data_IF_635703149358
#
_entry.id   IF_635703149358
#
_cell.length_a   1.000
_cell.length_b   1.000
_cell.length_c   1.000
_cell.angle_alpha   90.00
_cell.angle_beta   90.00
_cell.angle_gamma   90.00
#
_symmetry.space_group_name_H-M   'P 1'
#
loop_
_entity.id
_entity.type
_entity.pdbx_description
1 polymer ?
#
# COMPACT_ATOMS: atom_id res chain seq x y z
N UNK A 1 36.49 -20.34 13.71
CA UNK A 1 35.73 -19.99 12.92
C UNK A 1 36.11 -19.92 10.97
N UNK A 2 35.27 -20.66 10.55
CA UNK A 2 35.58 -20.74 9.00
C UNK A 2 35.40 -19.21 8.09
N UNK A 3 36.43 -18.71 7.58
CA UNK A 3 36.23 -17.81 6.83
C UNK A 3 35.57 -17.74 5.30
N UNK A 4 34.47 -17.47 5.15
CA UNK A 4 33.40 -17.65 4.14
C UNK A 4 34.05 -16.48 3.09
N UNK A 5 34.54 -16.94 1.85
CA UNK A 5 34.95 -15.81 1.31
C UNK A 5 33.94 -16.19 0.09
N UNK A 6 33.02 -15.26 -0.08
CA UNK A 6 32.51 -15.07 -1.58
C UNK A 6 32.79 -14.49 -2.11
N UNK A 7 33.21 -15.74 -3.42
CA UNK A 7 33.46 -15.46 -5.20
C UNK A 7 32.34 -15.14 -5.89
N UNK A 8 32.37 -13.82 -6.56
CA UNK A 8 31.03 -13.21 -7.44
C UNK A 8 32.17 -13.30 -8.55
N UNK A 9 31.57 -14.18 -9.65
CA UNK A 9 31.83 -14.31 -10.65
C UNK A 9 31.50 -13.30 -11.56
N UNK A 10 32.70 -12.84 -12.67
CA UNK A 10 32.72 -11.58 -13.18
C UNK A 10 31.30 -11.84 -14.48
N UNK A 11 30.85 -13.10 -14.90
CA UNK A 11 29.75 -12.75 -15.46
C UNK A 11 28.45 -12.55 -14.62
N UNK A 12 28.65 -13.18 -13.27
CA UNK A 12 26.81 -12.89 -12.85
C UNK A 12 27.11 -11.20 -12.94
N UNK A 13 28.29 -10.27 -12.88
CA UNK A 13 28.25 -8.57 -12.87
C UNK A 13 27.36 -8.41 -14.18
N UNK A 14 28.24 -8.92 -15.09
CA UNK A 14 28.14 -8.57 -16.72
C UNK A 14 26.11 -8.70 -17.23
N UNK A 15 25.58 -9.95 -16.33
CA UNK A 15 24.42 -10.35 -16.37
C UNK A 15 23.40 -9.77 -15.42
N UNK A 16 24.05 -8.53 -14.17
CA UNK A 16 23.14 -7.47 -13.88
C UNK A 16 23.19 -6.15 -14.61
N UNK A 17 24.45 -5.89 -15.51
CA UNK A 17 24.48 -4.34 -16.28
C UNK A 17 23.88 -4.59 -17.15
N UNK A 18 23.75 -5.62 -18.14
CA UNK A 18 22.99 -6.16 -19.04
C UNK A 18 21.28 -6.55 -18.46
N UNK A 19 20.89 -5.45 -18.94
CA UNK A 19 19.28 -6.01 -18.36
C UNK A 19 18.62 -5.86 -19.94
N UNK A 20 18.52 -7.04 -20.49
CA UNK A 20 17.49 -7.23 -21.84
C UNK A 20 16.45 -7.10 -21.64
N UNK A 21 15.44 -6.47 -21.72
CA UNK A 21 13.91 -6.56 -22.01
C UNK A 21 13.68 -7.75 -22.45
N UNK A 22 13.59 -8.50 -21.33
CA UNK A 22 12.61 -9.81 -21.73
C UNK A 22 11.09 -9.59 -21.21
N UNK A 23 10.78 -9.37 -22.79
CA UNK A 23 9.61 -9.02 -23.21
C UNK A 23 8.19 -10.33 -22.43
N UNK A 24 7.90 -10.08 -21.50
CA UNK A 24 6.52 -10.69 -20.48
C UNK A 24 5.73 -11.31 -21.94
N UNK A 25 6.09 -12.46 -22.14
CA UNK A 25 4.43 -13.06 -22.50
C UNK A 25 3.56 -13.53 -21.47
N UNK A 26 2.68 -12.90 -21.64
CA UNK A 26 1.15 -12.96 -20.75
C UNK A 26 0.62 -14.36 -20.99
N UNK A 27 1.19 -15.15 -19.87
CA UNK A 27 0.68 -16.61 -19.63
C UNK A 27 -0.41 -16.47 -18.80
N UNK A 28 -2.10 -16.09 -18.92
CA UNK A 28 -2.39 -16.24 -18.01
C UNK A 28 -3.27 -17.64 -17.49
N UNK A 29 -3.20 -17.73 -15.65
CA UNK A 29 -3.21 -18.78 -14.79
C UNK A 29 -4.61 -18.60 -14.61
N UNK A 30 -5.81 -19.18 -15.09
CA UNK A 30 -7.03 -19.46 -14.18
C UNK A 30 -6.46 -19.80 -12.50
N UNK A 31 -6.87 -19.17 -11.18
CA UNK A 31 -6.87 -19.88 -10.08
C UNK A 31 -8.17 -20.34 -10.34
N UNK A 32 -8.29 -21.60 -9.60
CA UNK A 32 -9.86 -22.57 -9.10
C UNK A 32 -9.23 -22.50 -7.70
N UNK A 33 -9.93 -21.86 -6.75
CA UNK A 33 -9.86 -21.43 -5.07
C UNK A 33 -10.67 -23.23 -4.80
N UNK A 34 -10.01 -23.53 -3.90
CA UNK A 34 -10.67 -24.49 -2.70
C UNK A 34 -10.54 -23.97 -1.65
N UNK A 35 -11.45 -23.40 -0.95
CA UNK A 35 -12.09 -23.29 0.61
C UNK A 35 -11.44 -24.34 1.61
N UNK A 36 -11.05 -24.23 2.87
CA UNK A 36 -10.88 -24.48 4.08
C UNK A 36 -11.39 -25.97 4.30
N UNK A 37 -10.85 -26.76 5.42
CA UNK A 37 -11.09 -26.91 6.96
C UNK A 37 -10.43 -27.66 7.41
N UNK A 38 -10.79 -27.02 9.29
CA UNK A 38 -10.06 -28.13 10.24
C UNK A 38 -9.16 -28.40 10.73
N UNK A 39 -8.80 -27.44 11.59
CA UNK A 39 -8.17 -28.41 12.97
C UNK A 39 -9.76 -28.58 14.03
N UNK A 40 -9.17 -29.82 14.80
CA UNK A 40 -8.59 -29.98 15.66
C UNK A 40 -8.82 -31.58 16.67
N UNK A 41 -7.39 -31.50 17.35
CA UNK A 41 -7.39 -32.34 18.59
C UNK A 41 -6.26 -32.78 18.61
N UNK A 42 -5.41 -32.95 19.70
CA UNK A 42 -5.06 -34.05 21.14
C UNK A 42 -5.11 -35.23 20.99
N UNK A 43 -4.22 -36.13 21.33
CA UNK A 43 -3.10 -36.28 22.34
C UNK A 43 -2.88 -37.82 22.32
N UNK A 44 -1.79 -38.21 23.10
CA UNK A 44 -1.22 -39.39 23.86
C UNK A 44 0.36 -39.91 23.54
N UNK A 45 1.21 -40.06 24.74
CA UNK A 45 2.31 -40.63 24.34
C UNK A 45 2.24 -41.74 23.90
N UNK A 46 3.22 -42.69 23.12
CA UNK A 46 4.14 -43.57 24.03
C UNK A 46 5.41 -43.97 22.94
N UNK A 47 6.13 -43.43 23.80
CA UNK A 47 7.72 -44.71 24.55
C UNK A 47 8.46 -45.21 23.05
N UNK A 48 9.96 -45.07 23.04
CA UNK A 48 11.16 -45.38 22.89
C UNK A 48 11.33 -46.49 21.58
N UNK A 49 12.35 -45.49 20.76
CA UNK A 49 13.21 -46.22 20.62
C UNK A 49 14.77 -44.91 20.13
N UNK A 50 15.92 -45.40 20.64
CA UNK A 50 16.81 -44.62 20.93
C UNK A 50 17.86 -44.71 19.45
N UNK A 51 17.99 -43.51 18.63
CA UNK A 51 19.36 -42.88 18.09
C UNK A 51 19.85 -42.25 18.73
N UNK A 52 21.46 -41.92 18.78
CA UNK A 52 22.49 -41.07 19.17
C UNK A 52 22.53 -39.86 18.25
N UNK A 53 21.65 -38.77 18.62
CA UNK A 53 22.59 -37.42 17.40
C UNK A 53 23.95 -37.28 18.04
N UNK A 54 24.98 -36.67 17.59
CA UNK A 54 26.25 -36.32 17.72
C UNK A 54 26.69 -35.55 19.07
N UNK A 55 26.51 -35.86 20.00
CA UNK A 55 26.71 -35.22 21.35
C UNK A 55 27.50 -33.71 20.70
N UNK A 56 27.68 -32.62 20.67
CA UNK A 56 28.23 -31.44 20.71
C UNK A 56 28.88 -31.31 22.02
N UNK A 57 30.55 -30.92 22.67
CA UNK A 57 30.51 -30.91 23.95
C UNK A 57 29.67 -29.43 24.31
N UNK A 58 29.06 -29.60 25.24
CA UNK A 58 28.67 -27.77 25.87
C UNK A 58 29.67 -28.13 27.11
N UNK A 59 30.43 -27.37 27.18
CA UNK A 59 31.40 -26.84 28.12
C UNK A 59 30.54 -25.92 28.80
N UNK A 60 31.09 -25.99 29.89
CA UNK A 60 30.04 -25.11 31.32
C UNK A 60 30.31 -23.93 30.94
N UNK A 61 30.30 -22.86 31.72
CA UNK A 61 30.71 -21.35 31.68
C UNK A 61 30.96 -21.24 32.70
N UNK A 62 32.33 -21.35 32.98
CA UNK A 62 33.13 -20.53 33.86
C UNK A 62 32.98 -19.40 33.94
N UNK A 63 31.96 -19.02 35.15
CA UNK A 63 32.15 -17.32 35.33
C UNK A 63 33.10 -16.69 35.98
N UNK A 64 33.68 -15.96 35.01
CA UNK A 64 34.27 -15.06 35.09
C UNK A 64 34.25 -14.00 35.88
N UNK A 65 34.82 -13.13 36.91
CA UNK A 65 34.20 -11.85 37.98
C UNK A 65 34.13 -10.40 36.55
N UNK A 66 32.61 -10.15 36.77
CA UNK A 66 32.36 -8.99 36.11
C UNK A 66 33.53 -8.02 36.56
N UNK A 67 34.27 -7.85 35.24
CA UNK A 67 34.91 -6.56 36.09
C UNK A 67 33.65 -5.21 35.42
N UNK A 68 34.19 -4.80 36.77
CA UNK A 68 33.20 -3.37 37.38
C UNK A 68 33.61 -2.57 35.56
N UNK A 69 32.65 -2.06 35.17
CA UNK A 69 32.27 -1.49 34.33
C UNK A 69 33.42 -0.01 34.14
N UNK A 70 34.70 -0.21 33.18
CA UNK A 70 35.16 1.22 33.30
C UNK A 70 34.56 2.41 32.35
N UNK A 71 34.31 3.06 33.29
CA UNK A 71 33.36 4.22 33.40
C UNK A 71 34.01 4.69 32.21
N UNK A 72 33.44 5.14 31.29
CA UNK A 72 33.60 5.60 30.08
C UNK A 72 34.23 6.78 30.23
N UNK A 73 35.30 7.38 29.33
CA UNK A 73 36.25 8.38 29.39
C UNK A 73 35.45 9.65 29.07
N UNK A 74 35.28 11.29 29.56
CA UNK A 74 34.80 12.05 28.98
C UNK A 74 34.90 12.27 27.66
N UNK A 75 35.87 11.98 26.91
CA UNK A 75 36.38 11.78 25.46
C UNK A 75 35.38 11.16 24.57
N UNK A 76 34.84 9.73 25.17
CA UNK A 76 34.25 8.65 24.41
C UNK A 76 32.56 9.51 24.78
N UNK A 77 32.44 9.58 25.91
CA UNK A 77 31.05 10.38 26.02
C UNK A 77 30.41 11.27 24.80
N UNK A 78 32.10 12.44 24.49
CA UNK A 78 31.44 13.58 24.03
C UNK A 78 31.59 12.99 22.68
N UNK A 79 32.68 12.10 21.91
CA UNK A 79 32.40 11.56 20.88
C UNK A 79 30.79 11.02 20.30
N UNK A 80 30.37 9.91 21.50
CA UNK A 80 29.01 9.44 21.16
C UNK A 80 28.21 10.74 21.03
N UNK A 81 28.10 11.87 21.81
CA UNK A 81 27.28 12.78 21.64
C UNK A 81 27.16 13.63 20.36
N UNK A 82 28.66 14.11 19.56
CA UNK A 82 28.88 14.12 18.23
C UNK A 82 27.82 13.53 17.54
N UNK A 83 28.43 12.16 17.35
CA UNK A 83 28.21 11.38 16.17
C UNK A 83 26.25 11.30 16.37
N UNK A 84 25.77 11.38 17.73
CA UNK A 84 24.12 11.39 18.08
C UNK A 84 23.30 12.54 17.66
N UNK A 85 24.28 13.81 17.91
CA UNK A 85 24.27 15.45 16.47
C UNK A 85 24.20 15.15 15.43
N UNK A 86 25.21 14.69 14.84
CA UNK A 86 25.73 14.80 13.38
C UNK A 86 24.64 13.51 12.73
N UNK A 87 23.98 12.39 13.37
CA UNK A 87 22.64 11.82 12.83
C UNK A 87 21.41 12.03 13.03
N UNK A 88 21.17 13.05 14.17
CA UNK A 88 20.07 14.02 13.81
C UNK A 88 19.93 14.71 12.97
N UNK A 89 20.92 15.70 12.58
CA UNK A 89 20.94 16.59 11.49
C UNK A 89 20.59 15.52 10.26
N UNK A 90 21.07 14.38 9.96
CA UNK A 90 20.54 13.48 8.91
C UNK A 90 19.73 13.11 8.85
N UNK A 91 18.92 12.81 9.77
CA UNK A 91 17.57 12.39 10.08
C UNK A 91 16.94 13.79 9.68
N UNK A 92 16.77 14.63 9.72
CA UNK A 92 16.27 15.98 9.57
C UNK A 92 16.40 16.05 8.02
N UNK A 93 17.17 16.13 7.47
CA UNK A 93 17.42 16.39 6.03
C UNK A 93 16.92 15.38 5.42
N UNK A 94 17.00 14.04 6.10
CA UNK A 94 16.20 13.09 5.06
C UNK A 94 14.96 13.38 5.04
N UNK A 95 13.86 13.64 6.24
CA UNK A 95 12.76 13.71 6.61
C UNK A 95 12.08 14.94 5.61
N UNK A 96 13.05 16.20 5.75
CA UNK A 96 12.85 16.98 4.35
C UNK A 96 12.83 16.19 3.00
N UNK A 97 13.53 15.77 2.77
CA UNK A 97 13.87 14.98 1.24
C UNK A 97 12.30 13.95 1.28
N UNK A 98 11.76 12.99 2.02
CA UNK A 98 10.78 12.19 2.25
C UNK A 98 10.03 13.12 1.80
N UNK A 99 9.72 14.45 2.51
CA UNK A 99 8.21 15.16 2.67
C UNK A 99 8.22 16.09 1.08
N UNK A 100 9.30 16.17 0.72
CA UNK A 100 9.61 16.95 -0.65
C UNK A 100 9.07 15.79 -1.87
N UNK A 101 9.77 14.76 -1.80
CA UNK A 101 9.31 13.66 -2.71
C UNK A 101 7.74 13.19 -2.67
N UNK A 102 7.40 13.04 -1.12
CA UNK A 102 5.96 12.50 -0.97
C UNK A 102 4.82 13.80 -2.07
N UNK A 103 5.14 14.69 -1.69
CA UNK A 103 4.77 15.73 -2.31
C UNK A 103 4.82 15.80 -3.81
N UNK A 104 5.82 15.77 -4.29
CA UNK A 104 6.38 15.98 -6.04
C UNK A 104 5.43 14.77 -6.59
N UNK A 105 5.46 13.38 -6.18
CA UNK A 105 4.46 12.22 -6.08
C UNK A 105 3.69 12.10 -6.25
N UNK A 106 2.91 13.11 -5.00
CA UNK A 106 1.27 13.70 -5.11
C UNK A 106 0.58 14.52 -6.16
N UNK A 107 1.05 15.39 -6.27
CA UNK A 107 1.17 16.13 -7.40
C UNK A 107 1.39 15.25 -8.85
N UNK A 108 2.24 14.87 -8.93
CA UNK A 108 2.42 14.09 -10.13
C UNK A 108 1.36 13.15 -10.60
N UNK A 109 0.51 12.07 -9.64
CA UNK A 109 -0.13 10.88 -9.50
C UNK A 109 -1.58 12.06 -9.81
N UNK A 110 -1.71 13.26 -9.40
CA UNK A 110 -2.82 13.54 -9.24
C UNK A 110 -2.89 14.35 -11.15
N UNK A 111 -1.71 14.80 -11.41
CA UNK A 111 -1.52 15.43 -12.98
C UNK A 111 -1.87 14.18 -13.76
N UNK A 112 -1.40 12.86 -13.60
CA UNK A 112 -1.36 11.62 -14.37
C UNK A 112 -3.16 11.21 -14.39
N UNK A 113 -3.86 11.39 -13.01
CA UNK A 113 -4.79 10.91 -13.27
C UNK A 113 -5.74 12.29 -14.21
N UNK A 114 -5.50 12.97 -14.03
CA UNK A 114 -6.76 14.19 -14.31
C UNK A 114 -5.97 13.93 -16.18
N UNK A 115 -4.97 13.88 -16.21
CA UNK A 115 -4.84 13.40 -18.00
C UNK A 115 -5.00 12.13 -18.71
N UNK A 116 -5.11 11.22 -17.98
CA UNK A 116 -5.27 10.28 -18.58
C UNK A 116 -6.13 9.09 -18.27
N UNK A 117 -6.77 9.82 -16.98
CA UNK A 117 -8.31 9.30 -16.23
C UNK A 117 -9.30 10.42 -16.13
N UNK A 118 -9.43 11.10 -17.35
CA UNK A 118 -10.47 11.46 -17.13
C UNK A 118 -12.24 11.02 -17.60
N UNK A 119 -12.65 10.69 -16.78
CA UNK A 119 -13.88 9.96 -17.13
C UNK A 119 -14.64 10.66 -18.31
N UNK A 120 -14.58 10.38 -19.00
CA UNK A 120 -15.45 10.95 -20.21
C UNK A 120 -16.98 11.94 -19.34
N UNK A 121 -16.97 12.87 -19.57
CA UNK A 121 -17.75 13.81 -19.12
C UNK A 121 -19.29 12.99 -19.41
N UNK A 122 -19.98 12.74 -17.87
CA UNK A 122 -20.76 12.14 -18.28
C UNK A 122 -21.74 13.18 -18.82
N UNK A 123 -22.88 12.58 -19.59
CA UNK A 123 -23.71 12.77 -20.56
C UNK A 123 -24.46 13.58 -20.22
N UNK A 124 -24.86 14.87 -19.70
CA UNK A 124 -25.47 15.68 -19.44
C UNK A 124 -27.04 14.74 -19.34
N UNK A 125 -27.73 14.59 -18.22
CA UNK A 125 -28.42 13.79 -18.08
C UNK A 125 -29.86 14.49 -18.31
N UNK A 126 -30.60 13.95 -19.20
CA UNK A 126 -31.67 13.94 -20.09
C UNK A 126 -32.78 14.52 -19.67
N UNK A 127 -32.92 15.98 -19.74
CA UNK A 127 -34.59 16.79 -18.94
C UNK A 127 -33.93 17.28 -18.03
N UNK A 128 -32.51 17.76 -17.73
CA UNK A 128 -31.54 18.36 -16.71
C UNK A 128 -32.47 19.49 -16.65
N UNK A 129 -32.93 20.67 -17.73
CA UNK A 129 -33.27 22.52 -17.02
C UNK A 129 -35.06 22.22 -16.85
N UNK A 130 -35.69 20.91 -17.03
CA UNK A 130 -37.12 20.83 -16.65
C UNK A 130 -36.57 20.16 -15.33
N UNK A 131 -35.79 19.42 -14.99
CA UNK A 131 -36.01 19.06 -13.91
C UNK A 131 -35.07 20.35 -12.56
N UNK A 132 -34.30 20.83 -12.84
CA UNK A 132 -33.87 22.26 -12.14
C UNK A 132 -35.29 22.92 -12.07
N UNK A 133 -35.49 23.24 -12.72
CA UNK A 133 -37.31 24.21 -12.82
C UNK A 133 -38.19 23.19 -11.90
N UNK A 134 -38.39 22.25 -11.87
CA UNK A 134 -38.97 21.68 -11.04
C UNK A 134 -38.63 21.83 -9.51
N UNK A 135 -37.29 21.71 -8.95
CA UNK A 135 -36.92 21.96 -7.99
C UNK A 135 -36.69 23.23 -7.25
N UNK A 136 -36.22 24.18 -8.56
CA UNK A 136 -36.15 25.66 -7.89
C UNK A 136 -38.01 25.79 -7.65
N UNK A 137 -38.91 25.35 -8.05
CA UNK A 137 -39.67 25.46 -7.85
C UNK A 137 -40.31 25.29 -6.72
N UNK A 138 -40.26 24.18 -6.32
CA UNK A 138 -40.49 23.46 -5.22
C UNK A 138 -39.66 24.17 -3.86
N UNK A 139 -38.63 24.89 -4.10
CA UNK A 139 -37.95 25.23 -2.92
C UNK A 139 -38.46 27.24 -2.84
N UNK A 140 -38.84 27.48 -3.91
CA UNK A 140 -39.49 28.74 -3.38
C UNK A 140 -40.97 28.22 -3.42
N UNK A 141 -41.51 27.24 -3.15
CA UNK A 141 -43.18 26.95 -3.15
C UNK A 141 -43.77 26.11 -2.13
N UNK A 142 -42.64 25.99 -1.01
CA UNK A 142 -42.40 24.72 0.15
C UNK A 142 -43.74 24.61 0.75
N UNK A 143 -44.64 25.52 0.99
CA UNK A 143 -45.95 25.15 1.39
C UNK A 143 -47.14 24.98 0.72
N UNK A 144 -47.14 25.02 -0.36
CA UNK A 144 -47.87 24.66 -1.29
C UNK A 144 -47.07 24.26 -2.95
N UNK A 145 -47.16 22.74 -2.81
CA UNK A 145 -46.44 22.05 -3.98
C UNK A 145 -47.08 21.82 -4.88
N UNK A 146 -48.43 22.15 -4.97
CA UNK A 146 -49.27 21.64 -6.00
C UNK A 146 -49.14 23.22 -7.25
N UNK A 147 -48.35 24.12 -6.60
CA UNK A 147 -47.97 25.33 -7.73
C UNK A 147 -47.48 24.69 -8.72
N UNK A 148 -46.33 23.67 -8.55
CA UNK A 148 -45.35 23.11 -9.60
C UNK A 148 -45.61 22.52 -10.01
N UNK A 149 -47.06 21.70 -10.38
CA UNK A 149 -47.73 20.85 -11.41
C UNK A 149 -46.85 21.29 -13.03
N UNK A 150 -46.81 22.21 -13.02
CA UNK A 150 -46.54 22.57 -14.52
C UNK A 150 -45.08 21.79 -14.49
N UNK A 151 -44.59 22.72 -13.60
CA UNK A 151 -42.65 22.38 -13.99
C UNK A 151 -42.72 20.68 -13.97
N UNK A 152 -43.37 19.85 -13.17
CA UNK A 152 -43.22 18.87 -12.76
C UNK A 152 -43.94 18.23 -14.19
N UNK A 153 -44.77 18.58 -14.70
CA UNK A 153 -45.60 17.59 -16.31
C UNK A 153 -44.35 18.02 -17.23
N UNK A 154 -43.63 19.52 -17.26
CA UNK A 154 -43.04 19.93 -18.45
C UNK A 154 -41.23 18.35 -18.40
N UNK A 155 -41.17 18.15 -17.13
CA UNK A 155 -40.33 17.03 -16.89
C UNK A 155 -40.25 15.72 -17.61
N UNK A 156 -41.80 15.07 -17.07
CA UNK A 156 -42.57 14.15 -16.95
C UNK A 156 -42.63 13.88 -18.80
N UNK A 157 -42.86 15.82 -19.76
CA UNK A 157 -43.50 15.29 -21.11
C UNK A 157 -41.52 14.85 -21.61
N UNK A 158 -41.14 15.80 -21.07
CA UNK A 158 -39.54 15.96 -21.42
C UNK A 158 -39.01 13.96 -21.61
N UNK A 159 -39.36 13.47 -20.20
CA UNK A 159 -39.12 11.88 -20.46
C UNK A 159 -39.68 11.31 -21.11
N UNK A 160 -40.53 11.38 -21.37
CA UNK A 160 -41.77 10.39 -22.23
C UNK A 160 -41.46 10.63 -23.77
N UNK A 161 -40.90 12.02 -24.23
CA UNK A 161 -40.69 12.47 -25.55
C UNK A 161 -38.73 11.53 -26.02
N UNK A 162 -38.48 11.61 -25.08
CA UNK A 162 -36.79 10.64 -25.02
C UNK A 162 -36.95 9.14 -25.16
N UNK A 163 -37.65 8.22 -24.87
CA UNK A 163 -38.24 7.02 -24.64
C UNK A 163 -38.03 6.59 -23.26
N UNK A 164 -38.49 5.18 -23.46
CA UNK A 164 -37.79 4.33 -22.00
C UNK A 164 -36.59 4.66 -21.29
N UNK A 165 -35.90 4.83 -20.19
CA UNK A 165 -34.64 4.82 -19.93
C UNK A 165 -34.56 3.30 -19.81
N UNK A 166 -33.79 2.88 -20.91
CA UNK A 166 -33.49 1.75 -20.77
C UNK A 166 -33.53 0.86 -22.47
N UNK A 167 -32.60 0.80 -23.10
CA UNK A 167 -32.55 0.18 -24.91
C UNK A 167 -30.70 0.20 -24.79
N UNK A 168 -30.50 -0.76 -24.76
CA UNK A 168 -28.85 -1.27 -25.30
C UNK A 168 -27.92 -1.28 -24.30
#
# INVERSE_FOLDING_TARGET
MGEFTIQISNDLVNKLVDDPVIKKKTRRVKRKVVKETEKPQYNVAEKTEIAPAPAWPVQAPLFVPATLPAHPSQSELESIRSVLHESEKVLERLQKQEEQMLQEVTEKAKDLHEKEYKLPNPKPERCMAERLASLTCYKEHIKDPLKCAGFVNNFADCLRRLGPLGGK
#
